data_IF_331386174077
#
_entry.id   IF_331386174077
#
_cell.length_a   1.000
_cell.length_b   1.000
_cell.length_c   1.000
_cell.angle_alpha   90.00
_cell.angle_beta   90.00
_cell.angle_gamma   90.00
#
_symmetry.space_group_name_H-M   'P 1'
#
loop_
_entity.id
_entity.type
_entity.pdbx_description
1 polymer ?
#
# COMPACT_ATOMS: atom_id res chain seq x y z
N UNK A 1 4.24 9.56 17.61
CA UNK A 1 3.22 10.79 17.46
C UNK A 1 2.10 10.50 18.59
N UNK A 2 1.68 11.14 18.98
CA UNK A 2 -0.29 11.92 19.76
C UNK A 2 -0.91 11.51 18.38
N UNK A 3 -2.28 11.69 18.82
CA UNK A 3 -3.29 12.01 17.57
C UNK A 3 -3.59 13.94 17.50
N UNK A 4 -2.97 14.03 18.18
CA UNK A 4 -3.44 15.67 18.73
C UNK A 4 -2.21 15.80 17.59
N UNK A 5 -0.90 15.62 17.46
CA UNK A 5 0.05 15.81 17.19
C UNK A 5 0.26 15.76 15.45
N UNK A 6 -1.00 14.59 14.86
CA UNK A 6 -0.92 13.98 13.78
C UNK A 6 -1.98 14.79 13.10
N UNK A 7 -3.06 15.06 13.85
CA UNK A 7 -4.07 16.09 13.87
C UNK A 7 -3.77 17.70 13.21
N UNK A 8 -2.51 18.24 14.28
CA UNK A 8 -1.84 19.70 14.09
C UNK A 8 -1.23 19.22 12.68
N UNK A 9 -0.27 18.20 12.43
CA UNK A 9 0.36 18.33 11.01
C UNK A 9 -0.43 18.29 9.82
N UNK A 10 -1.56 17.71 9.89
CA UNK A 10 -2.49 17.50 8.87
C UNK A 10 -3.06 18.75 8.42
N UNK A 11 -3.88 19.29 9.86
CA UNK A 11 -4.37 20.75 9.33
C UNK A 11 -3.34 21.63 8.42
N UNK A 12 -2.06 21.74 9.04
CA UNK A 12 -1.19 22.56 8.59
C UNK A 12 -0.26 21.80 6.95
N UNK A 13 -0.56 20.73 7.12
CA UNK A 13 -0.50 20.44 5.47
C UNK A 13 -1.87 20.02 4.66
N UNK A 14 -3.00 20.52 5.21
CA UNK A 14 -3.68 20.98 3.84
C UNK A 14 -3.75 22.70 3.64
N UNK A 15 -3.67 23.10 4.83
CA UNK A 15 -2.73 24.54 3.73
C UNK A 15 -2.16 24.81 3.02
N UNK A 16 -1.48 23.70 2.72
CA UNK A 16 -0.35 23.52 1.50
C UNK A 16 -1.36 22.88 -0.05
N UNK A 17 -2.37 22.80 0.19
CA UNK A 17 -3.16 21.55 -0.43
C UNK A 17 -3.42 20.18 -0.08
N UNK A 18 -2.61 19.46 0.34
CA UNK A 18 -3.19 18.61 1.00
C UNK A 18 -4.67 17.55 1.17
N UNK A 19 -5.32 16.75 0.32
CA UNK A 19 -6.44 16.76 0.21
C UNK A 19 -7.28 15.07 0.79
N UNK A 20 -5.71 14.12 0.34
CA UNK A 20 -6.17 13.25 0.30
C UNK A 20 -5.17 12.24 1.32
N UNK A 21 -5.41 11.52 2.26
CA UNK A 21 -4.82 11.03 3.33
C UNK A 21 -4.73 9.36 3.18
N UNK A 22 -3.70 8.99 3.33
CA UNK A 22 -3.91 7.20 3.49
C UNK A 22 -3.20 6.80 4.78
N UNK A 23 -4.12 6.36 6.00
CA UNK A 23 -3.41 5.35 7.25
C UNK A 23 -2.71 3.93 6.75
N UNK A 24 -1.85 4.31 6.91
CA UNK A 24 -0.84 3.01 6.97
C UNK A 24 -0.25 2.49 8.10
N UNK A 25 1.41 2.16 7.95
CA UNK A 25 2.05 1.77 9.02
C UNK A 25 2.60 0.46 9.12
N UNK A 26 2.91 -0.48 9.94
CA UNK A 26 2.82 -1.79 9.93
C UNK A 26 1.58 -2.52 9.83
N UNK A 27 0.72 -2.41 11.18
CA UNK A 27 -0.68 -2.43 10.61
C UNK A 27 -1.74 -1.61 11.64
N UNK A 28 -2.17 -0.62 10.53
CA UNK A 28 -3.06 0.73 11.39
C UNK A 28 -3.69 0.46 12.32
N UNK A 29 -4.71 -1.05 11.95
CA UNK A 29 -5.76 -1.55 13.09
C UNK A 29 -5.14 -2.07 14.16
N UNK A 30 -3.95 -2.17 14.35
CA UNK A 30 -3.45 -2.57 15.78
C UNK A 30 -3.70 -1.46 16.95
N UNK A 31 -3.44 -0.39 15.93
CA UNK A 31 -3.26 0.80 16.81
C UNK A 31 -4.69 1.35 17.35
N UNK A 32 -4.61 1.15 18.83
CA UNK A 32 -6.22 1.61 19.14
C UNK A 32 -6.31 3.13 18.99
N UNK A 33 -7.92 3.24 18.70
CA UNK A 33 -8.65 4.36 18.23
C UNK A 33 -8.24 4.88 17.21
N UNK A 34 -7.89 3.64 15.74
CA UNK A 34 -7.44 4.43 14.40
C UNK A 34 -8.69 4.78 13.66
N UNK A 35 -10.20 4.38 14.07
CA UNK A 35 -11.45 4.89 13.61
C UNK A 35 -11.57 6.14 14.16
N UNK A 36 -11.06 6.60 15.22
CA UNK A 36 -11.30 7.73 15.88
C UNK A 36 -10.48 8.63 15.23
N UNK A 37 -8.62 8.59 14.96
CA UNK A 37 -7.95 8.86 14.37
C UNK A 37 -8.20 9.53 12.72
N UNK A 38 -8.94 8.51 12.26
CA UNK A 38 -9.64 8.72 10.85
C UNK A 38 -11.19 9.92 11.20
N UNK A 39 -11.93 9.81 11.90
CA UNK A 39 -12.95 10.72 11.77
C UNK A 39 -12.31 12.14 12.18
N UNK A 40 -10.97 12.03 13.26
CA UNK A 40 -10.67 13.67 13.45
C UNK A 40 -9.93 14.22 12.45
N UNK A 41 -9.49 13.08 11.74
CA UNK A 41 -8.72 14.03 10.05
C UNK A 41 -9.61 14.13 9.32
N UNK A 42 -10.86 13.65 9.28
CA UNK A 42 -11.81 13.95 8.09
C UNK A 42 -12.39 15.27 8.71
N UNK A 43 -12.65 15.60 9.65
CA UNK A 43 -13.22 16.91 9.97
C UNK A 43 -12.45 18.02 9.82
N UNK A 44 -11.01 17.98 9.36
CA UNK A 44 -10.17 19.14 8.77
C UNK A 44 -10.64 19.55 7.78
N UNK A 45 -10.93 20.92 7.58
CA UNK A 45 -11.46 21.72 6.25
C UNK A 45 -10.09 21.53 5.20
N UNK A 46 -10.65 21.16 4.30
CA UNK A 46 -10.08 20.35 3.06
C UNK A 46 -9.36 19.42 2.59
N UNK A 47 -9.61 18.16 3.95
CA UNK A 47 -9.51 16.86 3.66
C UNK A 47 -10.59 16.47 2.96
N UNK A 48 -10.51 15.82 1.83
CA UNK A 48 -11.82 15.02 0.91
C UNK A 48 -11.54 13.67 1.13
N UNK A 49 -10.68 12.90 1.70
CA UNK A 49 -10.88 11.91 1.22
C UNK A 49 -9.64 11.02 2.42
N UNK A 50 -9.71 10.02 2.82
CA UNK A 50 -9.15 8.81 3.78
C UNK A 50 -9.13 7.50 3.20
N UNK A 51 -7.78 7.06 2.73
CA UNK A 51 -8.17 5.70 2.14
C UNK A 51 -7.20 5.32 3.67
N UNK A 52 -7.47 3.53 3.82
CA UNK A 52 -6.70 2.96 4.56
C UNK A 52 -6.00 1.58 3.96
N UNK A 53 -4.79 1.83 4.17
CA UNK A 53 -3.89 0.41 4.23
C UNK A 53 -3.38 -0.81 4.90
N UNK A 54 -4.43 -2.14 4.61
CA UNK A 54 -4.01 -2.87 6.24
C UNK A 54 -3.53 -4.30 5.61
N UNK A 55 -3.29 -5.18 6.43
CA UNK A 55 -3.52 -6.51 6.13
C UNK A 55 -4.70 -7.25 6.17
N UNK A 56 -5.86 -6.76 6.47
CA UNK A 56 -7.22 -6.98 6.45
C UNK A 56 -7.70 -8.00 7.84
N UNK A 57 -6.69 -8.36 8.42
CA UNK A 57 -7.11 -9.99 9.44
C UNK A 57 -8.24 -9.10 10.61
N UNK A 58 -8.09 -7.51 10.81
CA UNK A 58 -8.86 -7.14 12.04
C UNK A 58 -9.92 -6.15 11.43
N UNK A 59 -10.25 -5.96 9.45
CA UNK A 59 -11.30 -5.49 8.96
C UNK A 59 -12.86 -5.98 9.85
N UNK A 60 -12.78 -7.21 9.76
CA UNK A 60 -14.26 -7.80 10.21
C UNK A 60 -14.66 -7.03 11.78
N UNK A 61 -13.96 -6.21 12.12
CA UNK A 61 -13.92 -5.88 13.78
C UNK A 61 -14.53 -4.38 13.51
N UNK A 62 -13.27 -3.72 12.39
CA UNK A 62 -13.11 -2.21 11.96
C UNK A 62 -14.04 -1.44 11.54
N UNK A 63 -14.42 -2.26 10.37
CA UNK A 63 -15.16 -1.80 9.56
C UNK A 63 -16.05 -0.69 8.92
N UNK A 64 -17.23 -1.01 10.04
CA UNK A 64 -18.36 -0.27 10.39
C UNK A 64 -17.85 1.04 11.24
N UNK A 65 -16.68 1.24 12.04
CA UNK A 65 -16.41 2.17 12.70
C UNK A 65 -16.11 3.37 11.78
N UNK A 66 -14.90 2.40 10.88
CA UNK A 66 -14.02 2.96 9.49
C UNK A 66 -14.57 3.97 8.52
N UNK A 67 -16.05 3.18 8.26
CA UNK A 67 -16.96 3.73 6.98
C UNK A 67 -17.46 4.81 8.46
N UNK A 68 -18.10 5.21 9.27
CA UNK A 68 -18.96 5.98 9.89
C UNK A 68 -17.57 7.33 10.39
N UNK A 69 -16.16 6.69 9.91
CA UNK A 69 -15.04 7.71 10.53
C UNK A 69 -15.46 8.33 9.31
N UNK A 70 -15.79 8.13 7.88
CA UNK A 70 -15.58 8.94 6.93
C UNK A 70 -14.25 7.90 5.82
N UNK A 71 -13.49 6.78 6.30
CA UNK A 71 -13.00 5.98 5.37
C UNK A 71 -13.60 5.66 4.09
N UNK A 72 -13.51 6.38 3.03
CA UNK A 72 -14.27 5.63 1.71
C UNK A 72 -13.54 4.68 1.24
N UNK A 73 -12.27 4.08 1.13
CA UNK A 73 -11.21 3.27 0.38
C UNK A 73 -10.50 2.24 1.15
N UNK A 74 -10.26 0.80 1.15
CA UNK A 74 -9.74 0.01 2.00
C UNK A 74 -8.74 -0.61 0.77
N UNK A 75 -7.77 -0.54 1.17
CA UNK A 75 -6.50 -1.62 0.62
C UNK A 75 -5.58 -2.46 1.36
N UNK A 76 -6.08 -3.60 0.66
CA UNK A 76 -5.87 -4.97 1.46
C UNK A 76 -4.41 -5.76 1.18
N UNK A 77 -3.66 -6.08 1.69
CA UNK A 77 -2.19 -6.76 1.59
C UNK A 77 -2.41 -8.03 1.86
N UNK A 78 -2.34 -8.32 0.49
CA UNK A 78 -2.72 -10.21 -0.25
C UNK A 78 -1.61 -10.46 -1.21
N UNK A 79 -0.83 -11.08 -1.19
CA UNK A 79 0.36 -11.91 -1.70
C UNK A 79 0.05 -12.69 -2.56
N UNK A 80 -0.84 -13.85 -2.32
CA UNK A 80 -1.03 -15.19 -2.09
C UNK A 80 -2.11 -15.72 -2.07
N UNK A 81 -2.77 -16.53 -2.72
CA UNK A 81 -4.32 -17.66 -2.27
C UNK A 81 -3.52 -18.82 -1.73
N UNK A 82 -2.51 -19.34 -1.97
CA UNK A 82 -1.61 -20.28 -1.13
C UNK A 82 -1.85 -20.79 0.24
N UNK A 83 -2.19 -21.56 1.22
CA UNK A 83 -2.02 -20.75 2.64
C UNK A 83 -0.75 -21.64 3.12
N UNK A 84 0.06 -22.11 2.40
CA UNK A 84 1.65 -22.82 2.78
C UNK A 84 2.32 -21.38 3.12
N UNK A 85 2.56 -20.66 1.55
CA UNK A 85 3.14 -19.48 0.90
C UNK A 85 2.90 -18.23 1.61
N UNK A 86 1.42 -18.37 2.17
CA UNK A 86 1.07 -16.80 2.87
C UNK A 86 1.55 -17.08 4.05
N UNK A 87 1.68 -18.16 4.61
CA UNK A 87 2.31 -18.40 6.00
C UNK A 87 3.36 -18.17 6.42
N UNK A 88 4.23 -18.62 5.00
CA UNK A 88 5.43 -18.34 4.90
C UNK A 88 6.39 -16.46 5.01
N UNK A 89 4.87 -15.99 4.18
CA UNK A 89 5.37 -14.74 3.78
C UNK A 89 5.36 -13.89 5.21
N UNK A 90 4.23 -14.14 5.56
CA UNK A 90 3.56 -13.42 6.70
C UNK A 90 3.80 -13.89 8.01
N UNK A 91 4.43 -15.01 8.33
CA UNK A 91 5.09 -15.38 9.61
C UNK A 91 3.20 -15.60 10.44
N UNK A 92 2.84 -14.81 10.90
CA UNK A 92 1.70 -14.60 11.50
C UNK A 92 0.23 -14.50 10.56
N UNK A 93 -0.71 -15.16 11.00
CA UNK A 93 -1.65 -15.03 10.55
C UNK A 93 -2.51 -16.01 9.81
N UNK A 94 -3.66 -16.31 9.62
CA UNK A 94 -4.35 -16.92 8.44
C UNK A 94 -4.82 -16.35 7.20
N UNK A 95 -4.52 -16.70 5.84
CA UNK A 95 -5.40 -16.12 4.71
C UNK A 95 -7.10 -15.89 4.73
N UNK A 96 -7.55 -17.24 5.42
CA UNK A 96 -8.85 -16.93 6.03
C UNK A 96 -9.33 -15.78 6.63
N UNK A 97 -8.55 -15.03 7.36
CA UNK A 97 -9.06 -13.75 8.22
C UNK A 97 -9.06 -12.67 7.06
N UNK A 98 -7.67 -12.80 6.36
CA UNK A 98 -7.51 -12.05 5.41
C UNK A 98 -9.03 -11.68 4.26
N UNK A 99 -9.33 -12.82 4.07
CA UNK A 99 -10.76 -12.79 3.36
C UNK A 99 -12.00 -12.82 3.94
N UNK A 100 -11.80 -12.67 4.97
CA UNK A 100 -12.76 -12.49 6.06
C UNK A 100 -12.97 -10.61 5.73
N UNK A 101 -11.99 -10.09 5.87
CA UNK A 101 -11.92 -9.07 5.84
C UNK A 101 -12.07 -8.17 4.50
N UNK A 102 -11.72 -8.70 3.66
CA UNK A 102 -12.49 -8.59 2.08
C UNK A 102 -14.15 -8.35 2.23
N UNK A 103 -14.57 -9.70 2.71
CA UNK A 103 -16.01 -9.88 2.73
C UNK A 103 -16.29 -8.29 3.63
N UNK A 104 -15.96 -8.28 4.60
CA UNK A 104 -16.43 -7.37 5.91
C UNK A 104 -16.45 -5.46 4.89
N UNK A 105 -14.96 -5.41 4.04
CA UNK A 105 -14.92 -4.46 3.36
C UNK A 105 -16.00 -4.16 2.49
N UNK A 106 -16.77 -5.46 1.77
CA UNK A 106 -17.41 -5.03 1.00
C UNK A 106 -19.04 -5.07 1.71
N UNK A 107 -19.65 -5.87 2.29
CA UNK A 107 -20.72 -6.15 3.48
C UNK A 107 -20.83 -4.48 3.85
N UNK A 108 -19.49 -3.81 4.39
CA UNK A 108 -19.62 -2.19 4.88
C UNK A 108 -19.55 -1.61 3.87
N UNK A 109 -19.62 -1.82 2.51
CA UNK A 109 -19.93 -0.65 1.49
C UNK A 109 -19.00 0.36 1.60
N UNK A 110 -17.79 0.10 1.45
CA UNK A 110 -16.48 0.73 1.16
C UNK A 110 -16.74 1.47 -0.93
N UNK A 111 -16.00 2.51 -0.47
CA UNK A 111 -16.74 2.88 -1.88
C UNK A 111 -15.25 2.37 -3.29
N UNK A 112 -14.38 2.19 -2.37
CA UNK A 112 -13.48 1.14 -2.96
C UNK A 112 -12.60 0.14 -2.53
N UNK A 113 -12.89 -0.93 -2.70
CA UNK A 113 -11.64 -2.35 -2.66
C UNK A 113 -10.83 -2.65 -3.03
N UNK A 114 -9.53 -2.62 -2.62
CA UNK A 114 -8.43 -3.07 -3.39
C UNK A 114 -7.59 -4.47 -2.58
N UNK A 115 -6.90 -5.02 -3.87
CA UNK A 115 -6.31 -5.58 -3.09
C UNK A 115 -4.68 -5.73 -3.62
N UNK A 116 -3.60 -5.67 -2.64
CA UNK A 116 -2.58 -4.99 -3.11
C UNK A 116 -1.85 -6.57 -3.45
N UNK A 117 -0.92 -7.08 -4.27
CA UNK A 117 0.09 -7.81 -4.25
C UNK A 117 1.16 -7.19 -4.56
N UNK A 118 2.42 -7.69 -4.12
CA UNK A 118 3.95 -7.45 -4.64
C UNK A 118 3.71 -8.92 -4.69
N UNK A 119 4.15 -8.66 -6.58
CA UNK A 119 4.63 -9.53 -7.20
C UNK A 119 6.33 -10.03 -7.38
N UNK A 120 6.46 -11.38 -6.82
CA UNK A 120 7.88 -11.83 -6.53
C UNK A 120 8.15 -13.24 -7.31
N UNK A 121 9.12 -13.00 -8.31
CA UNK A 121 9.31 -14.21 -8.66
C UNK A 121 9.21 -15.81 -8.22
N UNK A 122 10.36 -15.27 -6.89
CA UNK A 122 10.89 -16.69 -6.31
C UNK A 122 9.67 -17.03 -5.50
N UNK A 123 8.75 -16.30 -5.22
CA UNK A 123 7.32 -16.82 -4.49
C UNK A 123 6.27 -17.40 -5.84
N UNK A 124 6.47 -17.50 -6.71
CA UNK A 124 5.77 -18.19 -7.98
C UNK A 124 4.72 -18.32 -7.48
N UNK A 125 4.05 -17.39 -7.93
CA UNK A 125 2.41 -17.06 -7.24
C UNK A 125 1.24 -17.30 -8.44
N UNK A 126 0.08 -17.74 -7.97
CA UNK A 126 -0.70 -17.89 -8.92
C UNK A 126 -1.17 -16.30 -9.14
N UNK A 127 -0.79 -15.57 -9.82
CA UNK A 127 -1.55 -13.84 -10.07
C UNK A 127 -3.05 -13.69 -10.40
N UNK A 128 -3.12 -15.16 -11.44
CA UNK A 128 -4.87 -14.93 -12.40
C UNK A 128 -6.13 -15.33 -11.12
N UNK A 129 -5.37 -16.56 -10.57
CA UNK A 129 -5.89 -16.85 -9.59
C UNK A 129 -6.44 -15.71 -8.15
N UNK A 130 -5.56 -14.81 -8.20
CA UNK A 130 -5.76 -13.15 -7.21
C UNK A 130 -6.92 -12.87 -7.72
N UNK A 131 -6.59 -12.97 -9.32
CA UNK A 131 -7.48 -11.74 -9.97
C UNK A 131 -9.15 -12.19 -10.07
N UNK A 132 -9.26 -13.89 -10.12
CA UNK A 132 -10.20 -13.95 -9.71
C UNK A 132 -10.95 -13.77 -8.20
N UNK A 133 -10.36 -12.74 -7.54
CA UNK A 133 -11.59 -12.16 -6.38
C UNK A 133 -12.33 -11.25 -7.27
N UNK A 134 -11.81 -10.92 -7.71
CA UNK A 134 -12.62 -9.45 -8.89
C UNK A 134 -13.66 -10.45 -9.75
N UNK A 135 -13.79 -11.48 -10.54
CA UNK A 135 -14.63 -11.99 -11.29
C UNK A 135 -16.10 -11.44 -10.69
N UNK A 136 -16.83 -11.66 -9.32
CA UNK A 136 -17.72 -11.38 -9.38
C UNK A 136 -18.59 -10.42 -8.23
N UNK A 137 -17.37 -9.93 -7.85
CA UNK A 137 -17.17 -8.59 -6.85
C UNK A 137 -16.55 -7.82 -7.54
N UNK A 138 -17.16 -6.72 -6.92
CA UNK A 138 -16.14 -5.43 -7.07
C UNK A 138 -14.63 -5.39 -6.62
N UNK A 139 -13.87 -5.74 -6.46
CA UNK A 139 -12.62 -6.02 -6.08
C UNK A 139 -11.71 -6.09 -7.11
N UNK A 140 -10.41 -4.89 -6.63
CA UNK A 140 -9.46 -3.74 -7.87
C UNK A 140 -8.27 -4.54 -7.00
N UNK A 141 -7.41 -5.78 -8.35
CA UNK A 141 -6.23 -6.62 -7.85
C UNK A 141 -5.21 -5.52 -8.44
N UNK A 142 -4.07 -5.43 -7.57
CA UNK A 142 -3.16 -4.24 -7.78
C UNK A 142 -1.96 -5.35 -7.75
N UNK A 143 -1.54 -5.70 -8.86
CA UNK A 143 0.00 -5.95 -8.68
C UNK A 143 0.94 -4.98 -8.53
N UNK A 144 2.19 -4.90 -7.71
CA UNK A 144 3.32 -4.04 -7.46
C UNK A 144 4.78 -4.47 -7.69
N UNK A 145 5.60 -3.91 -8.42
CA UNK A 145 6.95 -4.66 -8.80
C UNK A 145 7.22 -4.62 -7.68
N UNK A 146 8.24 -6.06 -7.05
CA UNK A 146 8.83 -5.97 -5.74
C UNK A 146 9.95 -4.97 -5.94
N UNK A 147 9.92 -4.24 -4.92
CA UNK A 147 10.93 -3.25 -4.75
C UNK A 147 11.96 -3.46 -3.70
N UNK A 148 13.25 -3.88 -3.53
CA UNK A 148 13.84 -4.08 -2.94
C UNK A 148 14.22 -2.90 -1.93
N UNK A 149 13.79 -2.59 -0.88
CA UNK A 149 13.30 -1.79 0.32
C UNK A 149 14.12 -2.79 1.33
N UNK A 150 15.29 -1.66 2.22
CA UNK A 150 15.94 -1.78 3.63
C UNK A 150 17.57 -2.83 2.95
N UNK A 151 18.48 -2.91 3.75
CA UNK A 151 19.52 -3.03 4.06
C UNK A 151 19.73 -4.53 3.90
N UNK A 152 20.21 -5.40 2.92
CA UNK A 152 20.44 -6.52 3.21
C UNK A 152 21.03 -7.79 4.59
N UNK A 153 21.91 -6.33 4.69
CA UNK A 153 22.45 -7.15 6.63
C UNK A 153 21.61 -6.82 7.51
N UNK A 154 20.16 -6.28 7.62
CA UNK A 154 19.20 -5.98 8.83
C UNK A 154 18.16 -6.82 8.53
N UNK A 155 18.26 -7.86 7.33
CA UNK A 155 16.68 -8.80 7.59
C UNK A 155 17.52 -9.86 8.81
N UNK A 156 16.41 -9.89 9.51
CA UNK A 156 16.68 -10.91 10.21
C UNK A 156 16.97 -12.36 9.90
N UNK A 157 18.39 -12.49 9.71
CA UNK A 157 18.91 -14.54 9.44
C UNK A 157 17.83 -15.43 10.32
N UNK A 158 17.15 -15.39 11.25
CA UNK A 158 16.85 -16.59 11.75
C UNK A 158 15.70 -16.62 11.55
N UNK A 159 15.10 -17.29 10.55
CA UNK A 159 13.97 -18.20 9.96
C UNK A 159 14.21 -19.28 10.92
N UNK A 160 13.10 -20.00 11.56
CA UNK A 160 13.23 -21.54 12.10
C UNK A 160 13.21 -22.47 10.78
N UNK A 161 14.02 -23.08 10.63
CA UNK A 161 14.22 -24.03 9.57
C UNK A 161 12.72 -25.12 9.55
N UNK A 162 12.22 -24.85 9.97
CA UNK A 162 10.90 -25.82 10.09
C UNK A 162 10.32 -24.53 8.90
N UNK A 163 10.03 -25.10 7.53
CA UNK A 163 9.96 -24.64 6.32
C UNK A 163 10.49 -24.33 5.54
N UNK A 164 11.81 -23.96 5.28
CA UNK A 164 12.70 -23.31 4.39
C UNK A 164 12.95 -24.25 3.55
N UNK A 165 12.37 -25.37 3.03
CA UNK A 165 12.61 -26.60 1.78
C UNK A 165 11.61 -26.16 0.97
N UNK A 166 10.40 -25.32 0.81
CA UNK A 166 9.71 -25.03 -0.05
C UNK A 166 9.98 -23.30 -0.31
N UNK A 167 10.69 -22.63 0.18
CA UNK A 167 10.82 -21.21 -0.56
C UNK A 167 12.72 -20.77 -0.26
N UNK A 168 13.20 -20.14 -1.33
CA UNK A 168 14.06 -19.86 -1.59
C UNK A 168 14.23 -18.51 -0.12
N UNK A 169 14.95 -18.72 1.14
CA UNK A 169 14.35 -17.53 2.04
C UNK A 169 14.04 -16.47 1.57
N UNK A 170 13.06 -15.84 2.16
CA UNK A 170 12.37 -14.74 1.88
C UNK A 170 13.40 -13.04 2.44
N UNK A 171 14.25 -14.00 3.35
CA UNK A 171 15.75 -12.97 3.40
C UNK A 171 16.64 -12.98 2.37
N UNK A 172 16.23 -13.55 1.13
CA UNK A 172 17.20 -13.81 -0.04
C UNK A 172 16.43 -13.41 -1.03
N UNK A 173 15.08 -12.51 -0.67
CA UNK A 173 14.86 -12.06 -2.37
C UNK A 173 15.72 -10.56 -2.38
N UNK A 174 15.89 -10.66 -4.16
CA UNK A 174 16.79 -9.82 -5.16
C UNK A 174 15.94 -8.87 -5.88
N UNK A 175 16.26 -7.84 -6.71
CA UNK A 175 16.68 -7.59 -7.34
C UNK A 175 15.93 -8.39 -8.80
N UNK A 176 17.00 -9.62 -8.88
CA UNK A 176 16.07 -10.56 -9.74
C UNK A 176 14.93 -10.87 -9.78
N UNK A 177 14.31 -10.99 -8.79
CA UNK A 177 12.73 -11.47 -8.22
C UNK A 177 11.75 -10.25 -8.71
N UNK A 178 12.35 -8.69 -8.81
CA UNK A 178 10.91 -8.03 -9.56
C UNK A 178 10.92 -8.93 -10.61
N UNK A 179 9.66 -8.87 -10.88
CA UNK A 179 9.08 -9.02 -12.68
C UNK A 179 8.60 -7.57 -13.02
N UNK A 180 9.00 -7.80 -14.28
CA UNK A 180 8.41 -6.11 -15.08
C UNK A 180 7.53 -6.25 -15.34
N UNK A 181 6.81 -5.15 -14.94
CA UNK A 181 4.90 -4.81 -15.07
C UNK A 181 4.43 -5.17 -16.35
N UNK A 182 5.56 -5.45 -17.67
CA UNK A 182 4.66 -5.78 -18.58
C UNK A 182 4.93 -7.41 -18.89
N UNK A 183 6.15 -8.26 -18.43
CA UNK A 183 5.94 -9.19 -18.20
C UNK A 183 4.33 -9.51 -17.15
N UNK A 184 4.73 -9.07 -16.20
CA UNK A 184 3.38 -9.80 -15.46
C UNK A 184 2.19 -9.23 -16.21
N UNK A 185 2.18 -8.26 -16.84
CA UNK A 185 0.59 -8.24 -17.28
C UNK A 185 0.36 -8.88 -18.55
N UNK A 186 1.57 -9.57 -19.07
CA UNK A 186 1.65 -11.25 -20.01
C UNK A 186 1.17 -11.98 -19.33
N UNK A 187 1.89 -12.46 -18.83
CA UNK A 187 1.59 -13.35 -17.65
C UNK A 187 -0.07 -14.05 -17.26
N UNK A 188 -0.33 -13.17 -16.51
CA UNK A 188 -1.83 -12.60 -15.98
C UNK A 188 -2.59 -12.63 -17.27
N UNK A 189 -2.18 -12.14 -18.54
CA UNK A 189 -3.27 -12.17 -19.90
C UNK A 189 -3.51 -13.44 -20.43
N UNK A 190 -2.23 -13.93 -20.51
CA UNK A 190 -2.10 -15.72 -21.18
C UNK A 190 -2.71 -16.36 -20.12
N UNK A 191 -2.62 -16.67 -18.81
CA UNK A 191 -3.14 -17.26 -17.83
C UNK A 191 -4.85 -17.21 -17.99
N UNK A 192 -4.98 -15.58 -18.30
CA UNK A 192 -6.66 -15.45 -18.18
C UNK A 192 -7.06 -16.17 -19.60
N UNK A 193 -6.41 -16.29 -20.67
CA UNK A 193 -6.45 -16.81 -21.93
C UNK A 193 -6.96 -18.98 -21.52
N UNK A 194 -5.88 -19.03 -20.91
CA UNK A 194 -6.07 -20.36 -20.82
C UNK A 194 -7.04 -20.97 -19.69
N UNK A 195 -7.79 -20.18 -19.14
CA UNK A 195 -8.87 -20.12 -18.18
C UNK A 195 -9.90 -19.98 -18.21
N UNK A 196 -10.09 -19.23 -19.84
CA UNK A 196 -11.24 -19.07 -20.48
C UNK A 196 -11.98 -17.40 -19.99
N UNK A 197 -11.20 -16.74 -19.41
CA UNK A 197 -11.66 -15.54 -19.25
C UNK A 197 -11.47 -14.41 -20.52
N UNK A 198 -10.39 -15.32 -21.55
CA UNK A 198 -10.11 -13.85 -22.53
C UNK A 198 -8.72 -12.92 -22.09
N UNK A 199 -8.30 -12.20 -22.87
CA UNK A 199 -7.54 -11.41 -22.22
C UNK A 199 -7.78 -10.29 -22.04
N UNK A 200 -6.14 -9.56 -21.08
CA UNK A 200 -6.57 -8.30 -20.54
C UNK A 200 -6.77 -7.24 -21.61
N UNK A 201 -7.77 -6.62 -21.17
CA UNK A 201 -8.49 -4.98 -21.87
C UNK A 201 -7.74 -4.03 -21.08
N UNK A 202 -7.42 -2.89 -21.69
CA UNK A 202 -6.83 -1.77 -20.90
C UNK A 202 -8.14 -0.76 -21.22
N UNK A 203 -8.15 0.02 -19.62
CA UNK A 203 -9.40 0.23 -18.83
C UNK A 203 -9.39 1.56 -19.14
N UNK A 204 -10.46 2.02 -20.28
CA UNK A 204 -10.28 3.44 -20.73
C UNK A 204 -10.72 4.30 -19.88
N UNK A 205 -12.71 4.12 -19.22
CA UNK A 205 -13.46 4.35 -18.36
C UNK A 205 -13.80 3.79 -16.97
N UNK A 206 -13.64 2.17 -17.11
CA UNK A 206 -14.17 2.01 -15.86
C UNK A 206 -12.88 1.79 -14.27
N UNK A 207 -12.32 2.88 -14.50
CA UNK A 207 -10.79 2.56 -13.45
C UNK A 207 -11.63 2.96 -12.43
N UNK A 208 -11.01 2.22 -10.97
CA UNK A 208 -11.34 2.57 -9.58
C UNK A 208 -11.00 3.73 -8.73
N UNK A 209 -11.90 4.71 -8.44
CA UNK A 209 -11.67 5.96 -7.67
C UNK A 209 -10.00 5.80 -6.74
N UNK A 210 -9.37 6.67 -6.79
CA UNK A 210 -8.04 7.24 -6.28
C UNK A 210 -7.18 7.58 -6.58
N UNK A 211 -6.10 8.27 -5.74
CA UNK A 211 -4.46 9.01 -7.12
C UNK A 211 -3.46 8.23 -6.71
N UNK A 212 -3.86 6.98 -6.75
CA UNK A 212 -2.18 5.94 -6.99
C UNK A 212 -1.68 6.09 -8.62
N UNK A 213 -0.55 5.55 -8.93
CA UNK A 213 -0.16 5.54 -10.33
C UNK A 213 -0.27 4.52 -11.02
N UNK A 214 -1.46 3.16 -10.13
CA UNK A 214 -1.62 2.16 -11.52
C UNK A 214 -2.49 2.52 -12.59
N UNK A 215 -2.11 1.51 -13.16
CA UNK A 215 -3.05 1.78 -14.55
C UNK A 215 -3.35 0.33 -14.89
N UNK A 216 -5.06 0.39 -15.25
CA UNK A 216 -6.07 -0.45 -15.11
C UNK A 216 -6.31 -1.64 -16.16
N UNK A 217 -6.39 -2.58 -16.06
CA UNK A 217 -7.01 -3.28 -17.31
C UNK A 217 -7.92 -4.53 -16.49
N UNK A 218 -8.80 -4.45 -17.47
CA UNK A 218 -9.85 -5.18 -16.89
C UNK A 218 -10.15 -7.07 -17.91
N UNK A 219 -10.62 -8.56 -17.21
CA UNK A 219 -11.17 -9.39 -18.03
C UNK A 219 -12.59 -9.03 -18.61
N UNK A 220 -13.05 -9.79 -19.65
CA UNK A 220 -13.96 -9.46 -20.01
C UNK A 220 -15.24 -9.76 -19.07
N UNK A 221 -16.11 -9.79 -18.92
CA UNK A 221 -17.79 -9.65 -17.94
C UNK A 221 -17.01 -9.71 -16.36
N UNK A 222 -15.72 -9.17 -15.71
CA UNK A 222 -15.14 -9.24 -14.66
C UNK A 222 -16.00 -7.58 -14.25
N UNK A 223 -16.68 -7.95 -12.93
CA UNK A 223 -16.67 -6.70 -11.85
C UNK A 223 -15.92 -5.85 -11.54
N UNK A 224 -14.45 -6.30 -11.18
CA UNK A 224 -13.47 -5.80 -10.60
C UNK A 224 -12.33 -5.36 -12.18
N UNK A 225 -10.96 -4.65 -12.03
CA UNK A 225 -10.16 -4.62 -12.46
C UNK A 225 -8.49 -5.21 -11.74
N UNK A 226 -8.25 -5.11 -13.15
CA UNK A 226 -6.38 -5.36 -12.80
C UNK A 226 -5.63 -4.40 -12.54
N UNK A 227 -5.22 -3.78 -12.27
CA UNK A 227 -3.90 -2.38 -11.86
C UNK A 227 -2.68 -3.18 -12.11
N UNK A 228 -2.10 -2.21 -12.42
CA UNK A 228 -0.29 -2.75 -12.42
C UNK A 228 0.29 -1.10 -11.83
N UNK A 229 1.37 -1.58 -11.20
CA UNK A 229 2.53 -0.34 -10.39
C UNK A 229 3.49 -0.74 -10.90
N UNK A 230 3.86 0.17 -12.28
CA UNK A 230 5.69 0.09 -12.23
C UNK A 230 6.98 0.85 -11.38
N UNK A 231 6.68 0.47 -10.41
CA UNK A 231 7.73 1.29 -9.50
C UNK A 231 9.29 1.30 -9.87
N UNK A 232 9.70 0.32 -10.69
CA UNK A 232 10.93 -0.60 -10.83
C UNK A 232 11.33 -0.04 -12.59
N UNK A 233 10.41 -0.60 -13.08
CA UNK A 233 10.66 -0.58 -15.17
C UNK A 233 10.14 0.31 -15.64
N UNK A 234 9.21 1.12 -14.83
CA UNK A 234 8.41 2.08 -15.51
C UNK A 234 7.96 3.32 -14.63
N UNK A 235 9.38 4.33 -14.00
CA UNK A 235 8.64 5.08 -13.19
C UNK A 235 7.80 6.33 -13.41
N UNK A 236 7.13 6.50 -12.44
CA UNK A 236 5.85 7.43 -12.26
C UNK A 236 6.65 9.09 -11.18
N UNK A 237 7.34 9.19 -11.22
CA UNK A 237 8.33 9.78 -10.26
C UNK A 237 7.78 11.11 -10.45
N UNK A 238 7.73 11.39 -11.84
CA UNK A 238 7.42 13.04 -12.75
C UNK A 238 5.79 13.45 -12.41
N UNK A 239 4.56 12.30 -12.09
CA UNK A 239 3.46 12.64 -11.44
C UNK A 239 3.28 12.02 -10.04
N UNK A 240 4.43 11.72 -9.27
CA UNK A 240 4.28 11.44 -8.12
C UNK A 240 3.84 12.62 -6.65
N UNK A 241 2.47 12.64 -6.30
CA UNK A 241 2.25 13.67 -5.68
C UNK A 241 2.37 13.19 -3.83
N UNK A 242 3.50 12.06 -3.60
CA UNK A 242 3.16 11.86 -2.12
C UNK A 242 3.80 12.48 -1.36
N UNK A 243 3.54 12.40 -0.10
CA UNK A 243 4.46 12.83 1.16
C UNK A 243 4.64 11.69 2.09
N UNK A 244 5.17 11.13 3.01
CA UNK A 244 4.86 10.66 3.46
C UNK A 244 5.00 10.84 5.67
N UNK A 245 4.78 11.01 6.05
CA UNK A 245 5.11 10.71 7.48
C UNK A 245 4.81 9.85 8.40
N UNK A 246 5.87 9.08 8.87
CA UNK A 246 6.63 8.40 9.72
C UNK A 246 5.99 8.78 11.05
N UNK A 247 5.52 7.35 11.63
CA UNK A 247 5.18 7.33 13.07
C UNK A 247 6.09 7.58 14.09
N UNK A 248 7.28 7.98 14.09
CA UNK A 248 8.39 8.80 14.74
C UNK A 248 8.45 10.07 14.37
N UNK A 249 7.85 11.04 13.28
CA UNK A 249 7.28 11.83 13.01
C UNK A 249 8.25 12.88 12.50
N UNK A 250 8.56 12.12 11.74
CA UNK A 250 9.67 12.52 10.64
C UNK A 250 8.76 12.83 9.11
N UNK A 251 9.09 13.84 8.31
CA UNK A 251 8.51 13.79 7.11
C UNK A 251 9.23 13.74 5.71
N UNK A 252 9.19 12.53 4.99
CA UNK A 252 9.66 11.77 3.96
C UNK A 252 8.75 12.31 2.45
N UNK A 253 9.80 12.89 1.66
CA UNK A 253 9.31 13.58 0.47
C UNK A 253 9.09 12.18 -0.62
N UNK A 254 9.78 11.15 -0.68
CA UNK A 254 10.02 9.77 -1.41
C UNK A 254 10.20 8.44 -0.74
N UNK A 255 9.97 7.71 -1.27
CA UNK A 255 9.71 6.11 -0.49
C UNK A 255 11.36 5.31 -0.72
N UNK A 256 11.73 6.04 -1.70
CA UNK A 256 13.75 5.28 -2.00
C UNK A 256 14.53 6.83 -1.57
N UNK A 257 14.08 7.77 -0.77
CA UNK A 257 15.58 8.42 0.03
C UNK A 257 14.99 8.72 1.51
N UNK A 258 16.52 8.91 1.84
CA UNK A 258 17.26 8.55 3.05
C UNK A 258 17.12 10.39 3.56
N UNK A 259 16.02 10.77 3.24
CA UNK A 259 16.17 12.54 3.33
C UNK A 259 14.84 12.48 4.21
N UNK A 260 14.83 12.87 5.48
CA UNK A 260 14.06 12.98 6.68
C UNK A 260 14.23 14.53 7.10
N UNK A 261 12.70 15.34 7.76
CA UNK A 261 12.77 16.50 8.17
C UNK A 261 11.67 15.97 9.16
N UNK A 262 12.26 16.25 10.26
CA UNK A 262 11.88 15.54 11.62
C UNK A 262 10.94 17.07 11.98
N UNK A 263 9.59 16.53 12.37
CA UNK A 263 8.22 17.87 12.51
C UNK A 263 8.18 17.23 13.75
N UNK A 264 8.47 16.04 14.56
CA UNK A 264 7.57 16.15 15.96
C UNK A 264 8.43 17.21 17.08
N UNK A 265 9.35 17.41 17.00
CA UNK A 265 10.17 18.39 17.71
C UNK A 265 9.14 19.93 17.41
N UNK A 266 9.14 20.52 16.85
CA UNK A 266 8.09 21.50 16.20
C UNK A 266 6.37 21.73 16.44
N UNK A 267 6.39 20.26 16.53
CA UNK A 267 4.71 20.26 16.65
C UNK A 267 4.58 19.91 18.33
N UNK A 268 5.48 19.52 18.79
CA UNK A 268 5.57 19.60 20.20
C UNK A 268 6.10 20.71 21.61
N UNK A 269 6.86 21.62 20.32
CA UNK A 269 7.10 23.07 20.82
C UNK A 269 5.56 24.21 20.47
N UNK A 270 4.95 23.98 19.84
CA UNK A 270 3.95 23.92 19.30
C UNK A 270 4.06 25.27 18.02
N UNK A 271 5.49 25.29 17.20
CA UNK A 271 5.97 25.88 16.31
C UNK A 271 5.63 25.68 15.18
N UNK A 272 4.39 25.97 14.87
CA UNK A 272 3.85 26.07 13.48
C UNK A 272 5.14 26.04 12.31
N UNK A 273 5.44 27.17 12.26
CA UNK A 273 6.33 28.08 11.64
C UNK A 273 7.55 26.71 11.13
N UNK A 274 8.01 26.43 12.47
CA UNK A 274 8.91 25.21 12.07
C UNK A 274 8.41 24.26 11.48
N UNK A 275 7.61 23.43 11.83
CA UNK A 275 6.38 22.78 10.76
C UNK A 275 6.88 23.61 8.97
N UNK A 276 5.98 24.42 9.30
CA UNK A 276 5.45 24.76 7.86
C UNK A 276 7.17 24.81 7.25
N UNK A 277 8.22 25.44 7.85
CA UNK A 277 9.48 25.13 7.25
C UNK A 277 10.23 24.39 6.51
N UNK A 278 9.77 22.75 7.71
CA UNK A 278 10.06 21.56 7.20
C UNK A 278 9.13 20.72 6.33
N UNK A 279 7.99 21.25 6.26
CA UNK A 279 7.25 20.65 4.91
C UNK A 279 7.73 21.46 3.56
N UNK A 280 7.41 22.77 3.71
CA UNK A 280 8.50 23.47 2.13
C UNK A 280 9.83 22.89 2.20
N UNK A 281 10.95 22.36 2.88
CA UNK A 281 11.51 22.23 2.47
C UNK A 281 12.03 20.52 2.24
N UNK A 282 11.17 19.65 2.64
CA UNK A 282 10.71 18.29 2.00
C UNK A 282 9.87 18.38 0.45
N UNK A 283 9.51 19.19 0.07
CA UNK A 283 8.24 19.89 -1.18
C UNK A 283 9.64 20.15 -2.43
N UNK A 284 10.48 20.81 -1.65
CA UNK A 284 11.97 21.64 -2.92
C UNK A 284 12.70 20.46 -3.02
N UNK A 285 13.00 19.65 -1.96
CA UNK A 285 13.43 18.66 -2.03
C UNK A 285 13.30 17.25 -2.37
N UNK A 286 11.82 16.84 -2.82
CA UNK A 286 11.59 16.31 -3.68
C UNK A 286 11.95 15.44 -5.07
N UNK A 287 12.28 14.61 -5.26
CA UNK A 287 13.32 14.39 -6.36
C UNK A 287 12.44 13.87 -7.23
N UNK A 288 12.68 14.66 -8.82
CA UNK A 288 12.10 14.59 -9.91
C UNK A 288 12.14 12.93 -10.32
N UNK A 289 13.00 12.28 -9.93
CA UNK A 289 13.07 10.57 -10.40
C UNK A 289 14.05 10.34 -9.11
N UNK A 290 13.34 9.10 -8.41
CA UNK A 290 14.03 8.18 -7.58
C UNK A 290 15.63 7.52 -8.41
N UNK A 291 16.62 7.38 -7.67
CA UNK A 291 17.89 6.91 -8.42
C UNK A 291 17.37 4.92 -8.23
N UNK A 292 17.93 4.69 -9.01
CA UNK A 292 16.93 3.28 -8.85
C UNK A 292 18.05 2.04 -8.14
N UNK A 293 19.48 2.82 -7.95
CA UNK A 293 20.08 1.98 -7.06
C UNK A 293 20.22 2.10 -5.34
N UNK A 294 19.56 3.33 -5.03
CA UNK A 294 19.81 4.00 -3.72
C UNK A 294 18.29 2.85 -3.04
N UNK A 295 18.84 2.15 -2.28
CA UNK A 295 17.32 1.36 -1.11
C UNK A 295 17.04 2.35 -0.01
N UNK A 296 16.48 2.65 0.87
CA UNK A 296 16.24 3.41 2.25
C UNK A 296 16.58 2.19 3.31
N UNK A 297 17.95 2.91 4.02
CA UNK A 297 17.76 2.29 5.59
C UNK A 297 16.75 1.75 5.62
N UNK A 298 15.62 2.13 6.14
CA UNK A 298 14.24 1.60 6.70
C UNK A 298 13.49 1.28 6.23
N UNK A 299 12.99 0.03 6.69
CA UNK A 299 12.32 -0.85 6.81
C UNK A 299 10.55 -0.53 5.97
N UNK A 300 9.77 -1.05 4.88
CA UNK A 300 8.43 -0.40 4.60
C UNK A 300 7.44 0.12 5.30
N UNK A 301 7.66 -1.08 6.54
CA UNK A 301 6.73 -1.05 7.65
C UNK A 301 6.84 0.28 8.94
N UNK A 302 8.02 0.74 8.94
CA UNK A 302 8.43 1.89 9.26
C UNK A 302 8.05 3.21 8.41
N UNK A 303 7.96 3.05 7.12
CA UNK A 303 7.76 4.20 6.39
C UNK A 303 6.06 4.01 5.59
N UNK A 304 5.71 3.19 5.96
CA UNK A 304 4.08 3.65 5.77
C UNK A 304 4.40 2.69 4.38
N UNK A 305 3.97 1.68 4.19
CA UNK A 305 4.66 0.79 2.27
C UNK A 305 2.82 0.77 1.53
#
# INVERSE_FOLDING_TARGET
MSFEEIERFVSIAAGYGIRHLRLTGGEPLARKGCAELASRLMAIDGIEDIAITTNGALLPRFAHDLRAAGVSRVNISLDTLDPAKFAAVTRVGSIDDVLRGIDAALEEGFETVKVNTVAVRALDQDFFGITELGRDRPIHVRFIEYMPIGDDETIPKNIPEEGSALFKDVSAWDRSDTIPTDELRRIVSEAGERAGAGPLIACTKDRPEGHGPAQYWKFEGFKGTVGFISAMSSHFCSQCNRLRLTADGNLRPCLFSDLEYPVLPALRAHDDDAVRAAFEAALRNKPDKHKSNDGTERFMSQIGG
#
